data_IF_687919985721
#
_entry.id   IF_687919985721
#
_cell.length_a   1.000
_cell.length_b   1.000
_cell.length_c   1.000
_cell.angle_alpha   90.00
_cell.angle_beta   90.00
_cell.angle_gamma   90.00
#
_symmetry.space_group_name_H-M   'P 1'
#
loop_
_entity.id
_entity.type
_entity.pdbx_description
1 polymer ?
#
# COMPACT_ATOMS: atom_id res chain seq x y z
N UNK A 1 -8.93 -1.05 17.56
CA UNK A 1 -7.49 -1.21 17.77
C UNK A 1 -7.51 -1.17 16.27
N UNK A 2 -6.06 -0.10 16.01
CA UNK A 2 -5.45 0.28 14.42
C UNK A 2 -5.72 -0.87 13.39
N UNK A 3 -5.92 -1.05 11.93
CA UNK A 3 -5.49 -2.26 11.15
C UNK A 3 -4.77 -1.61 10.18
N UNK A 4 -3.72 -2.21 9.71
CA UNK A 4 -1.93 -1.82 9.21
C UNK A 4 -2.20 -2.49 7.67
N UNK A 5 -1.99 -1.75 6.41
CA UNK A 5 -1.27 -2.09 5.38
C UNK A 5 -0.22 -2.04 5.36
N UNK A 6 0.39 -3.07 5.24
CA UNK A 6 1.95 -3.64 5.28
C UNK A 6 2.76 -3.79 3.81
N UNK A 7 3.01 -3.22 2.94
CA UNK A 7 3.64 -3.62 1.52
C UNK A 7 5.15 -3.48 1.61
N UNK A 8 5.26 -4.54 0.96
CA UNK A 8 6.86 -4.64 0.53
C UNK A 8 6.76 -5.24 -1.46
N UNK A 9 7.44 -4.05 -1.73
CA UNK A 9 6.80 -4.11 -3.47
C UNK A 9 8.53 -3.61 -4.44
N UNK A 10 8.27 -3.55 -5.87
CA UNK A 10 9.11 -3.53 -6.71
C UNK A 10 7.84 -2.76 -7.55
N UNK A 11 8.34 -1.66 -8.88
CA UNK A 11 7.78 -1.01 -9.72
C UNK A 11 8.40 -0.81 -10.92
N UNK A 12 8.22 -1.71 -12.00
CA UNK A 12 8.92 -1.77 -13.24
C UNK A 12 8.14 -0.61 -14.28
N UNK A 13 7.70 0.34 -13.71
CA UNK A 13 7.17 1.50 -15.09
C UNK A 13 6.73 2.52 -13.63
N UNK A 14 7.60 3.83 -14.09
CA UNK A 14 7.42 4.92 -13.34
C UNK A 14 6.00 5.55 -13.61
N UNK A 15 6.06 5.79 -14.74
CA UNK A 15 4.48 6.37 -15.00
C UNK A 15 2.89 5.43 -14.69
N UNK A 16 3.04 4.45 -15.07
CA UNK A 16 2.07 3.43 -14.26
C UNK A 16 2.36 4.05 -12.51
N UNK A 17 3.34 3.89 -12.00
CA UNK A 17 3.53 3.79 -10.44
C UNK A 17 3.06 5.26 -9.94
N UNK A 18 3.18 6.48 -10.49
CA UNK A 18 2.35 7.65 -10.18
C UNK A 18 1.02 8.01 -10.90
N UNK A 19 0.80 7.29 -11.61
CA UNK A 19 -1.13 6.75 -11.76
C UNK A 19 -1.83 6.26 -10.32
N UNK A 20 -0.86 5.00 -10.13
CA UNK A 20 -1.36 4.32 -8.57
C UNK A 20 -0.95 5.16 -7.61
N UNK A 21 -0.11 5.80 -7.39
CA UNK A 21 0.22 6.62 -6.23
C UNK A 21 -0.65 7.91 -6.04
N UNK A 22 -1.21 8.63 -6.95
CA UNK A 22 -1.88 9.95 -6.71
C UNK A 22 -3.21 9.16 -6.43
N UNK A 23 -3.86 7.65 -6.83
CA UNK A 23 -4.81 7.35 -6.88
C UNK A 23 -5.29 6.98 -5.08
N UNK A 24 -4.24 6.55 -4.79
CA UNK A 24 -4.24 5.60 -3.91
C UNK A 24 -3.92 6.89 -2.14
N UNK A 25 -3.40 7.89 -2.83
CA UNK A 25 -2.77 8.63 -1.91
C UNK A 25 -4.18 9.72 -1.36
N UNK A 26 -5.45 9.36 -2.28
CA UNK A 26 -6.84 9.67 -2.56
C UNK A 26 -7.79 9.35 -1.51
N UNK A 27 -6.94 7.50 -1.82
CA UNK A 27 -8.57 6.73 -1.24
C UNK A 27 -7.88 6.80 0.15
N UNK A 28 -6.50 6.61 0.95
CA UNK A 28 -6.02 6.48 1.97
C UNK A 28 -6.87 7.42 2.59
N UNK A 29 -6.20 9.08 2.31
CA UNK A 29 -6.59 10.05 2.90
C UNK A 29 -8.35 9.95 3.48
N UNK A 30 -8.88 9.96 2.43
CA UNK A 30 -10.87 9.56 2.17
C UNK A 30 -10.54 9.14 3.53
N UNK A 31 -10.32 7.86 3.72
CA UNK A 31 -11.00 6.95 4.60
C UNK A 31 -10.17 7.04 5.84
N UNK A 32 -9.38 7.96 6.42
CA UNK A 32 -8.81 8.51 7.31
C UNK A 32 -7.59 7.93 7.81
N UNK A 33 -6.82 7.19 6.56
CA UNK A 33 -5.59 6.62 6.73
C UNK A 33 -4.39 7.44 7.04
N UNK A 34 -3.31 6.81 7.11
CA UNK A 34 -2.53 7.63 7.43
C UNK A 34 -1.05 7.17 6.96
N UNK A 35 -0.20 7.37 5.88
CA UNK A 35 1.18 6.83 5.43
C UNK A 35 1.78 6.38 6.66
N UNK A 36 2.56 5.61 7.42
CA UNK A 36 3.65 5.73 8.45
C UNK A 36 5.00 5.19 7.81
N UNK A 37 5.21 4.66 6.43
CA UNK A 37 6.31 4.85 5.66
C UNK A 37 6.13 4.72 4.61
N UNK A 38 6.76 5.07 4.09
CA UNK A 38 5.91 5.61 2.34
C UNK A 38 7.16 5.52 1.56
N UNK A 39 7.97 4.61 1.23
CA UNK A 39 9.25 4.18 0.30
C UNK A 39 10.45 5.18 0.63
N UNK A 40 10.67 5.35 1.88
CA UNK A 40 11.37 5.87 2.47
C UNK A 40 13.32 4.92 2.52
N UNK A 41 13.86 5.51 2.93
CA UNK A 41 15.41 4.57 3.06
C UNK A 41 15.16 3.84 3.49
N UNK A 42 15.48 2.28 2.96
CA UNK A 42 15.15 1.06 3.77
C UNK A 42 16.60 0.04 3.27
N UNK A 43 16.91 -0.59 4.44
CA UNK A 43 18.45 -1.91 4.03
C UNK A 43 17.43 -2.92 4.63
N UNK A 44 17.65 -3.94 3.74
CA UNK A 44 17.23 -5.47 3.40
C UNK A 44 18.24 -5.93 4.53
N UNK A 45 17.65 -6.64 5.63
CA UNK A 45 18.41 -7.26 6.25
C UNK A 45 18.23 -9.15 5.78
N UNK A 46 17.22 -9.61 5.17
CA UNK A 46 16.78 -11.23 5.64
C UNK A 46 15.86 -10.72 4.46
N UNK A 47 15.90 -11.57 3.40
CA UNK A 47 14.48 -12.05 2.08
C UNK A 47 14.96 -11.46 0.85
N UNK A 48 13.61 -11.34 0.79
CA UNK A 48 13.49 -10.54 -1.19
C UNK A 48 14.16 -9.40 -1.17
N UNK A 49 14.27 -8.98 -2.76
CA UNK A 49 14.59 -8.07 -3.41
C UNK A 49 13.74 -7.27 -3.32
N UNK A 50 13.19 -6.94 -2.67
CA UNK A 50 11.89 -5.91 -2.73
C UNK A 50 12.24 -4.78 -2.16
N UNK A 51 12.72 -3.83 -3.07
CA UNK A 51 13.09 -1.97 -2.54
C UNK A 51 12.46 -1.30 -2.33
N UNK A 52 10.53 -1.48 -2.13
CA UNK A 52 10.41 0.29 -1.32
C UNK A 52 9.32 -1.07 -0.26
N UNK A 53 9.20 -0.41 0.83
CA UNK A 53 8.32 -0.38 1.75
C UNK A 53 7.32 0.49 2.27
N UNK A 54 5.90 0.11 2.35
CA UNK A 54 4.94 0.83 2.80
C UNK A 54 4.29 0.67 3.74
N UNK A 55 4.14 1.72 5.10
CA UNK A 55 3.07 1.33 6.00
C UNK A 55 2.25 2.32 6.00
N UNK A 56 0.57 1.67 6.36
CA UNK A 56 -0.54 2.82 6.03
C UNK A 56 -1.30 2.44 7.81
N UNK A 57 -1.85 3.20 8.20
CA UNK A 57 -2.25 2.56 9.55
C UNK A 57 -3.62 3.39 8.76
N UNK A 58 -4.45 2.53 9.37
CA UNK A 58 -6.68 2.91 9.37
C UNK A 58 -6.57 2.87 10.74
N UNK A 59 -7.88 3.84 11.05
CA UNK A 59 -8.66 3.60 12.49
C UNK A 59 -8.97 2.16 12.70
N UNK A 60 -9.50 0.81 12.04
CA UNK A 60 -9.72 -0.38 12.43
C UNK A 60 -8.78 -1.24 11.63
N UNK A 61 -8.79 -2.21 12.05
CA UNK A 61 -8.70 -3.30 11.22
C UNK A 61 -9.86 -3.70 9.93
N UNK A 62 -11.06 -3.88 10.52
CA UNK A 62 -12.08 -3.50 9.21
C UNK A 62 -12.06 -2.34 8.19
N UNK A 63 -11.49 -1.36 8.49
CA UNK A 63 -11.88 -0.41 7.27
C UNK A 63 -10.55 -0.57 6.89
N UNK A 64 -9.05 -1.43 7.39
CA UNK A 64 -8.31 -1.38 6.20
C UNK A 64 -8.42 -2.23 5.23
N UNK A 65 -9.17 -3.65 5.62
CA UNK A 65 -9.58 -4.28 4.74
C UNK A 65 -11.16 -4.01 4.11
N UNK A 66 -12.01 -2.94 4.02
CA UNK A 66 -12.90 -2.94 3.42
C UNK A 66 -12.19 -1.72 2.48
N UNK A 67 -11.56 -0.80 2.72
CA UNK A 67 -10.60 0.18 1.61
C UNK A 67 -10.03 -0.56 1.14
N UNK A 68 -9.65 -1.89 0.91
CA UNK A 68 -8.95 -2.77 -0.17
C UNK A 68 -9.04 -2.89 -0.89
N UNK A 69 -10.70 -3.86 -0.08
CA UNK A 69 -11.28 -4.86 -0.80
C UNK A 69 -12.74 -4.13 -1.86
N UNK A 70 -12.68 -2.34 -1.42
CA UNK A 70 -13.62 -1.50 -2.19
C UNK A 70 -13.30 -0.82 -3.79
N UNK A 71 -14.26 -0.48 -4.60
CA UNK A 71 -14.35 -0.55 -6.18
C UNK A 71 -12.58 0.46 -6.38
N UNK A 72 -12.93 1.34 -5.23
CA UNK A 72 -11.87 2.62 -5.73
C UNK A 72 -10.51 1.86 -5.68
N UNK A 73 -9.93 1.48 -4.45
CA UNK A 73 -8.91 0.77 -4.48
C UNK A 73 -8.47 0.00 -5.64
N UNK A 74 -9.74 -0.72 -6.08
CA UNK A 74 -9.67 -2.29 -6.86
C UNK A 74 -9.12 -1.51 -8.28
N UNK A 75 -9.76 -0.43 -8.84
CA UNK A 75 -9.57 0.45 -9.68
C UNK A 75 -8.22 0.82 -9.89
N UNK A 76 -7.26 1.45 -9.07
CA UNK A 76 -6.21 2.17 -8.59
C UNK A 76 -5.55 0.76 -8.72
N UNK A 77 -5.85 -0.34 -8.54
CA UNK A 77 -4.16 -1.22 -8.60
C UNK A 77 -4.24 -1.75 -10.05
N UNK A 78 -5.20 -1.50 -11.17
CA UNK A 78 -5.48 -1.74 -12.31
C UNK A 78 -4.14 -1.47 -13.14
N UNK A 79 -3.86 0.33 -12.41
CA UNK A 79 -2.57 0.55 -13.11
C UNK A 79 -1.45 -0.19 -12.99
N UNK A 80 -1.19 -0.71 -12.11
CA UNK A 80 0.39 -1.16 -11.73
C UNK A 80 0.33 -2.77 -11.78
N UNK A 81 -1.15 -3.06 -12.26
CA UNK A 81 -1.25 -4.81 -12.62
C UNK A 81 0.09 -5.71 -13.02
N UNK A 82 0.39 -5.20 -13.82
CA UNK A 82 1.43 -6.01 -15.02
C UNK A 82 2.66 -5.44 -14.88
N UNK A 83 3.09 -4.38 -13.93
CA UNK A 83 4.05 -3.62 -13.66
C UNK A 83 5.07 -3.73 -12.42
N UNK A 84 4.21 -4.65 -11.56
CA UNK A 84 4.51 -4.60 -10.28
C UNK A 84 4.61 -6.19 -9.78
N UNK A 85 5.50 -6.13 -8.83
CA UNK A 85 5.60 -7.73 -7.90
C UNK A 85 5.16 -6.77 -6.62
N UNK A 86 3.98 -7.19 -5.77
CA UNK A 86 3.90 -6.68 -4.19
C UNK A 86 3.34 -7.62 -3.58
N UNK A 87 4.04 -8.13 -1.74
CA UNK A 87 3.82 -8.60 -1.03
C UNK A 87 2.67 -7.21 -0.42
N UNK A 88 1.50 -7.95 -0.22
CA UNK A 88 0.90 -7.11 0.50
C UNK A 88 -0.42 -7.72 1.82
N UNK A 89 0.25 -7.11 2.96
CA UNK A 89 -0.38 -7.72 4.24
C UNK A 89 -1.16 -6.73 4.81
N UNK A 90 -2.50 -7.02 5.40
CA UNK A 90 -3.86 -6.44 6.04
C UNK A 90 -3.67 -6.95 7.50
N UNK A 91 -3.26 -6.19 8.31
CA UNK A 91 -2.63 -6.83 9.76
C UNK A 91 -3.81 -5.82 11.19
N UNK A 92 -3.93 -6.57 11.75
CA UNK A 92 -4.82 -5.96 13.17
C UNK A 92 -3.35 -5.62 14.26
N UNK A 93 -3.40 -4.25 14.29
CA UNK A 93 -2.43 -4.26 15.87
C UNK A 93 -2.58 -4.76 17.00
N UNK A 94 -1.86 -3.68 17.83
CA UNK A 94 -2.44 -4.16 18.99
C UNK A 94 -3.25 -3.45 19.93
#
# INVERSE_FOLDING_TARGET
MKGYWIVRCIYHNQDAFELYAEAATVIVKKNDGKFLVRGGNQVNKESAELERTVLVEFPSYEVAQSVYDGEEYQNAIKHIKDWSFRDFVISEGL
#
